data_IF_324784794177
#
_entry.id   IF_324784794177
#
_cell.length_a   1.000
_cell.length_b   1.000
_cell.length_c   1.000
_cell.angle_alpha   90.00
_cell.angle_beta   90.00
_cell.angle_gamma   90.00
#
_symmetry.space_group_name_H-M   'P 1'
#
loop_
_entity.id
_entity.type
_entity.pdbx_description
1 polymer ?
#
# COMPACT_ATOMS: atom_id res chain seq x y z
N UNK A 1 -11.43 20.04 14.46
CA UNK A 1 -11.68 18.89 13.51
C UNK A 1 -10.28 18.02 14.47
N UNK A 2 -10.53 17.18 15.19
CA UNK A 2 -9.30 16.37 15.37
C UNK A 2 -8.96 15.64 14.28
N UNK A 3 -7.73 15.60 13.81
CA UNK A 3 -7.52 14.40 12.34
C UNK A 3 -7.23 13.26 13.37
N UNK A 4 -8.48 12.47 12.62
CA UNK A 4 -8.52 10.98 12.97
C UNK A 4 -7.81 10.23 12.81
N UNK A 5 -6.50 10.25 13.34
CA UNK A 5 -5.26 8.94 12.79
C UNK A 5 -5.56 8.01 12.71
N UNK A 6 -5.64 6.96 11.95
CA UNK A 6 -6.85 6.08 10.92
C UNK A 6 -5.58 4.91 10.98
N UNK A 7 -4.69 4.24 11.06
CA UNK A 7 -4.01 2.86 11.73
C UNK A 7 -4.76 2.17 11.91
N UNK A 8 -4.21 0.86 11.74
CA UNK A 8 -4.98 -0.64 11.78
C UNK A 8 -4.06 -1.63 12.05
N UNK A 9 -4.24 -2.78 13.30
CA UNK A 9 -3.10 -4.07 13.09
C UNK A 9 -4.14 -5.37 12.20
N UNK A 10 -3.29 -5.66 11.61
CA UNK A 10 -1.57 -5.88 11.90
C UNK A 10 -1.03 -4.92 11.04
N UNK A 11 -2.04 -4.23 10.09
CA UNK A 11 -1.33 -3.35 9.06
C UNK A 11 0.29 -2.51 9.73
N UNK A 12 0.08 -2.20 11.04
CA UNK A 12 0.75 -0.88 11.65
C UNK A 12 2.12 -1.47 11.95
N UNK A 13 2.24 -3.22 12.00
CA UNK A 13 3.39 -4.17 12.75
C UNK A 13 4.98 -3.40 11.96
N UNK A 14 5.81 -3.08 12.91
CA UNK A 14 6.90 -2.90 12.13
C UNK A 14 7.56 -4.08 11.41
N UNK A 15 7.18 -4.98 11.28
CA UNK A 15 8.23 -6.33 10.53
C UNK A 15 7.04 -6.66 9.36
N UNK A 16 5.75 -5.78 8.92
CA UNK A 16 5.05 -6.31 7.76
C UNK A 16 5.01 -4.75 7.11
N UNK A 17 5.09 -5.31 5.47
CA UNK A 17 4.41 -4.35 4.45
C UNK A 17 3.58 -3.75 4.21
N UNK A 18 3.07 -2.49 5.06
CA UNK A 18 2.05 -1.78 5.51
C UNK A 18 1.68 -1.26 3.98
N UNK A 19 0.76 -1.28 3.60
CA UNK A 19 -0.01 -0.81 2.49
C UNK A 19 -0.96 0.34 2.72
N UNK A 20 -0.46 1.86 1.45
CA UNK A 20 -2.11 2.60 1.30
C UNK A 20 -2.94 2.13 -0.01
N UNK A 21 -3.66 3.22 0.08
CA UNK A 21 -4.49 3.23 -1.50
C UNK A 21 -4.30 4.34 -1.76
N UNK A 22 -3.90 4.66 -3.24
CA UNK A 22 -4.45 5.71 -4.07
C UNK A 22 -4.88 5.05 -5.10
N UNK A 23 -5.77 6.25 -6.03
CA UNK A 23 -6.30 6.63 -7.28
C UNK A 23 -5.48 6.59 -8.01
N UNK A 24 -6.13 6.28 -9.69
CA UNK A 24 -5.45 6.53 -10.96
C UNK A 24 -4.70 7.49 -11.13
N UNK A 25 -4.98 8.87 -10.37
CA UNK A 25 -4.39 9.65 -10.47
C UNK A 25 -3.08 9.95 -9.52
N UNK A 26 -2.64 9.21 -8.93
CA UNK A 26 -1.34 9.31 -7.92
C UNK A 26 -2.17 9.61 -6.50
N UNK A 27 -3.30 10.25 -6.43
CA UNK A 27 -3.83 10.63 -5.06
C UNK A 27 -3.81 9.72 -4.03
N UNK A 28 -3.53 10.30 -2.69
CA UNK A 28 -4.01 9.32 -1.95
C UNK A 28 -5.63 9.29 -1.22
N UNK A 29 -5.91 7.73 -1.17
CA UNK A 29 -7.57 7.85 -0.72
C UNK A 29 -8.01 7.95 0.26
N UNK A 30 -8.87 8.87 0.42
CA UNK A 30 -9.95 9.76 2.26
C UNK A 30 -9.72 8.36 3.21
N UNK A 31 -10.08 7.33 2.58
CA UNK A 31 -10.33 6.19 3.51
C UNK A 31 -8.78 5.40 3.86
N UNK A 32 -7.78 6.13 2.93
CA UNK A 32 -6.14 5.60 3.42
C UNK A 32 -5.92 5.74 4.66
N UNK A 33 -5.98 4.88 5.89
CA UNK A 33 -5.71 4.95 7.25
C UNK A 33 -4.00 5.26 6.87
N UNK A 34 -3.48 6.28 7.88
CA UNK A 34 -1.98 6.59 8.40
C UNK A 34 -1.54 7.09 9.00
N UNK A 35 0.02 6.65 9.97
CA UNK A 35 0.62 7.18 11.17
C UNK A 35 1.78 8.11 10.70
N UNK A 36 1.09 9.38 10.93
CA UNK A 36 1.86 9.99 11.05
C UNK A 36 2.86 10.87 12.53
N UNK A 37 4.34 10.54 12.09
CA UNK A 37 5.26 11.75 13.59
C UNK A 37 4.49 12.77 13.58
N UNK A 38 4.51 13.05 15.18
CA UNK A 38 4.40 14.72 15.13
C UNK A 38 4.80 15.81 14.18
N UNK A 39 5.62 15.14 13.63
CA UNK A 39 6.36 16.08 12.41
C UNK A 39 5.85 15.97 11.12
N UNK A 40 4.77 15.63 10.86
CA UNK A 40 4.42 15.19 9.34
C UNK A 40 4.42 13.96 8.64
N UNK A 41 5.66 13.46 9.02
CA UNK A 41 6.24 12.58 8.07
C UNK A 41 5.23 11.03 8.27
N UNK A 42 4.90 10.35 7.15
CA UNK A 42 4.43 9.24 6.88
C UNK A 42 5.36 8.10 7.85
N UNK A 43 5.10 7.71 9.08
CA UNK A 43 5.45 6.49 9.35
C UNK A 43 4.91 5.10 8.69
N UNK A 44 3.82 4.93 8.57
CA UNK A 44 2.90 4.12 7.94
C UNK A 44 2.01 4.72 7.04
N UNK A 45 1.46 4.33 5.89
CA UNK A 45 1.88 3.18 5.23
C UNK A 45 3.33 2.93 4.74
N UNK A 46 4.08 1.89 4.54
CA UNK A 46 5.27 2.25 4.11
C UNK A 46 5.46 2.59 2.16
N UNK A 47 4.77 1.81 1.35
CA UNK A 47 4.20 2.22 0.21
C UNK A 47 2.50 2.10 0.13
N UNK A 48 1.79 2.96 -1.30
CA UNK A 48 1.10 3.33 -1.37
C UNK A 48 0.37 2.38 -3.15
N UNK A 49 -0.12 1.91 -3.19
CA UNK A 49 -0.50 1.12 -4.51
C UNK A 49 -2.34 1.72 -4.74
N UNK A 50 -2.64 0.96 -5.77
CA UNK A 50 -3.97 1.39 -5.94
C UNK A 50 -4.84 1.14 -5.95
N UNK A 51 -6.14 1.42 -5.06
CA UNK A 51 -6.72 0.79 -4.13
C UNK A 51 -8.45 1.08 -4.49
N UNK A 52 -8.45 2.47 -5.79
CA UNK A 52 -10.09 3.02 -6.01
C UNK A 52 -10.11 2.31 -7.53
N UNK A 53 -11.74 1.87 -6.96
CA UNK A 53 -11.91 1.86 -8.38
C UNK A 53 -11.40 0.44 -9.07
N UNK A 54 -10.76 -0.33 -8.31
CA UNK A 54 -9.85 -1.49 -9.36
C UNK A 54 -11.48 -2.48 -9.31
N UNK A 55 -11.07 -2.66 -11.29
CA UNK A 55 -11.96 -4.12 -11.47
C UNK A 55 -10.93 -5.20 -11.40
N UNK A 56 -11.81 -6.04 -10.59
CA UNK A 56 -11.71 -7.39 -10.02
C UNK A 56 -13.07 -8.36 -9.58
N UNK A 57 -12.59 -9.65 -9.94
CA UNK A 57 -13.27 -11.04 -10.18
C UNK A 57 -14.23 -11.11 -8.28
N UNK A 58 -15.20 -10.60 -7.92
CA UNK A 58 -15.75 -11.25 -7.05
C UNK A 58 -16.56 -12.74 -7.21
N UNK A 59 -17.94 -12.02 -7.64
CA UNK A 59 -19.06 -13.21 -7.50
C UNK A 59 -19.54 -12.57 -8.92
N UNK A 60 -18.88 -11.71 -9.66
CA UNK A 60 -19.19 -10.93 -10.89
C UNK A 60 -17.71 -9.95 -10.78
N UNK A 61 -17.87 -9.74 -12.14
CA UNK A 61 -16.31 -8.66 -12.53
C UNK A 61 -16.99 -7.11 -12.70
N UNK A 62 -16.16 -6.63 -11.59
CA UNK A 62 -16.72 -5.49 -11.05
C UNK A 62 -15.88 -4.51 -10.45
N UNK A 63 -15.77 -3.06 -9.46
CA UNK A 63 -14.98 -2.35 -8.93
C UNK A 63 -14.98 -2.16 -7.80
N UNK A 64 -14.10 -2.28 -7.23
CA UNK A 64 -13.91 -2.02 -5.63
C UNK A 64 -12.70 -1.26 -5.25
N UNK A 65 -13.33 -0.68 -4.26
CA UNK A 65 -12.41 0.43 -3.58
C UNK A 65 -12.05 0.01 -1.76
N UNK A 66 -10.63 -0.38 -1.49
CA UNK A 66 -9.95 -0.51 -0.51
C UNK A 66 -8.73 -0.60 -0.64
N UNK A 67 -8.08 -0.24 0.51
CA UNK A 67 -6.66 -0.75 0.76
C UNK A 67 -6.23 -2.55 1.09
N UNK A 68 -7.30 -2.97 1.00
CA UNK A 68 -7.46 -4.61 0.67
C UNK A 68 -7.04 -4.66 -0.98
N UNK A 69 -7.38 -3.88 -1.79
CA UNK A 69 -7.13 -3.81 -3.48
C UNK A 69 -5.63 -3.71 -3.72
N UNK A 70 -5.28 -2.34 -2.83
CA UNK A 70 -3.91 -2.02 -3.04
C UNK A 70 -3.03 -3.40 -2.19
N UNK A 71 -3.26 -3.69 -1.29
CA UNK A 71 -2.34 -4.36 -0.84
C UNK A 71 -2.51 -6.26 -1.79
N UNK A 72 -3.11 -6.59 -2.28
CA UNK A 72 -3.37 -7.61 -3.69
C UNK A 72 -2.25 -7.56 -4.69
N UNK A 73 -2.26 -6.05 -5.49
CA UNK A 73 -1.51 -5.73 -6.17
C UNK A 73 -0.58 -5.70 -5.26
N UNK A 74 0.36 -5.24 -4.56
CA UNK A 74 1.64 -5.26 -3.84
C UNK A 74 2.24 -6.42 -3.62
N UNK A 75 0.98 -7.69 -3.50
CA UNK A 75 1.47 -9.37 -2.67
C UNK A 75 1.92 -9.43 -4.00
N UNK A 76 1.07 -9.24 -5.15
CA UNK A 76 1.28 -9.85 -6.98
C UNK A 76 2.82 -9.16 -7.52
N UNK A 77 3.58 -8.20 -7.17
CA UNK A 77 4.21 -7.73 -7.56
C UNK A 77 5.53 -8.50 -6.73
N UNK A 78 5.52 -8.76 -5.16
CA UNK A 78 6.09 -9.62 -4.35
C UNK A 78 6.62 -10.58 -4.80
N UNK A 79 5.44 -11.36 -4.72
CA UNK A 79 5.36 -12.97 -5.94
C UNK A 79 6.04 -12.81 -7.36
N UNK A 80 6.13 -11.81 -7.85
CA UNK A 80 6.66 -11.53 -9.22
C UNK A 80 8.23 -11.32 -8.85
N UNK A 81 8.59 -10.74 -7.98
CA UNK A 81 10.05 -10.65 -7.76
C UNK A 81 10.46 -11.70 -6.74
N UNK A 82 10.06 -12.51 -6.00
CA UNK A 82 10.15 -14.01 -5.61
C UNK A 82 10.31 -15.04 -6.51
N UNK A 83 9.54 -15.03 -7.69
CA UNK A 83 9.70 -15.79 -8.82
C UNK A 83 10.81 -15.33 -9.96
N UNK A 84 11.11 -14.19 -10.13
CA UNK A 84 12.24 -13.29 -10.90
C UNK A 84 13.80 -13.65 -9.98
N UNK A 85 13.88 -13.88 -8.58
CA UNK A 85 14.79 -13.76 -7.71
C UNK A 85 14.48 -14.76 -6.89
N UNK A 86 14.72 -16.07 -6.89
CA UNK A 86 14.27 -16.84 -6.02
C UNK A 86 15.53 -16.86 -4.77
N UNK A 87 16.71 -16.61 -4.67
CA UNK A 87 17.60 -16.25 -3.52
C UNK A 87 17.55 -15.29 -2.97
N UNK A 88 16.41 -14.26 -3.05
CA UNK A 88 16.16 -13.50 -2.75
C UNK A 88 15.54 -13.61 -1.70
N UNK A 89 16.10 -12.34 -0.43
CA UNK A 89 15.04 -12.70 1.23
C UNK A 89 14.12 -11.99 0.87
N UNK A 90 13.10 -12.14 2.11
CA UNK A 90 12.05 -10.76 2.12
C UNK A 90 12.29 -9.42 2.55
N UNK A 91 13.68 -9.30 3.51
CA UNK A 91 14.38 -8.09 3.38
C UNK A 91 14.51 -7.23 2.01
N UNK A 92 15.59 -8.11 0.95
CA UNK A 92 16.01 -7.93 0.02
C UNK A 92 14.65 -7.43 -1.17
N UNK A 93 13.53 -8.13 -1.10
CA UNK A 93 12.50 -7.92 -1.86
C UNK A 93 11.62 -6.61 -1.25
N UNK A 94 11.47 -6.34 0.39
CA UNK A 94 11.19 -5.15 0.45
C UNK A 94 11.67 -4.06 0.24
N UNK A 95 13.38 -3.87 0.35
CA UNK A 95 13.83 -2.71 -0.41
C UNK A 95 13.86 -2.65 -1.42
N UNK A 96 13.91 -3.69 -2.09
CA UNK A 96 13.73 -3.69 -4.08
C UNK A 96 12.27 -2.68 -4.08
N UNK A 97 11.31 -3.12 -3.11
CA UNK A 97 9.92 -2.56 -3.83
C UNK A 97 10.03 -0.83 -2.95
N UNK A 98 10.80 -0.36 -2.16
CA UNK A 98 10.55 1.02 -0.92
C UNK A 98 11.49 1.79 -1.54
N UNK A 99 12.62 1.14 -2.77
CA UNK A 99 13.53 2.12 -3.66
C UNK A 99 13.01 2.00 -4.97
N UNK A 100 12.04 1.40 -5.28
CA UNK A 100 11.55 1.72 -6.64
C UNK A 100 10.08 2.65 -6.28
N UNK A 101 9.60 3.10 -5.28
CA UNK A 101 8.43 3.78 -5.65
C UNK A 101 8.42 5.17 -6.12
N UNK A 102 7.31 5.76 -6.70
CA UNK A 102 7.52 7.31 -6.80
C UNK A 102 7.02 8.13 -6.31
N UNK A 103 7.05 9.29 -5.97
CA UNK A 103 6.04 10.02 -4.95
C UNK A 103 5.11 10.25 -4.79
N UNK A 104 4.01 9.96 -3.80
CA UNK A 104 2.86 10.27 -3.79
C UNK A 104 2.15 11.37 -4.23
N UNK A 105 1.46 11.70 -5.16
CA UNK A 105 0.84 13.05 -4.86
C UNK A 105 -0.23 13.25 -3.80
N UNK A 106 0.12 14.28 -3.20
CA UNK A 106 -0.58 15.06 -2.32
C UNK A 106 -1.16 16.45 -2.48
N UNK A 107 -2.58 16.15 -3.00
CA UNK A 107 -2.81 17.43 -3.17
C UNK A 107 -3.32 18.76 -2.17
#
# INVERSE_FOLDING_TARGET
MKEQVSYRTPGFYNNVLSVGAINGGGNVAPFSGSYNDKNTECIKPDIATLGVDIESSFTKIGKQSGTSMAATILAGHSAQLSIAFPSASCLDNYNALIQSVDPVKTG
#
